data_IF_903560318097
#
_entry.id   IF_903560318097
#
_cell.length_a   1.000
_cell.length_b   1.000
_cell.length_c   1.000
_cell.angle_alpha   90.00
_cell.angle_beta   90.00
_cell.angle_gamma   90.00
#
_symmetry.space_group_name_H-M   'P 1'
#
loop_
_entity.id
_entity.type
_entity.pdbx_description
1 polymer ?
#
# COMPACT_ATOMS: atom_id res chain seq x y z
N UNK A 1 7.54 0.44 8.83
CA UNK A 1 7.02 0.37 7.50
C UNK A 1 7.86 -0.61 6.46
N UNK A 2 7.65 -1.35 5.99
CA UNK A 2 8.11 -1.91 4.84
C UNK A 2 6.99 -2.23 3.45
N UNK A 3 7.61 -1.82 2.20
CA UNK A 3 7.03 -2.55 1.26
C UNK A 3 8.08 -2.60 -0.02
N UNK A 4 7.25 -3.45 -0.40
CA UNK A 4 8.03 -4.74 -1.50
C UNK A 4 7.59 -4.92 -2.89
N UNK A 5 8.31 -4.84 -3.82
CA UNK A 5 7.68 -5.34 -5.23
C UNK A 5 7.91 -6.77 -5.10
N UNK A 6 6.44 -7.75 -5.07
CA UNK A 6 6.51 -9.11 -5.14
C UNK A 6 6.80 -9.71 -6.96
N UNK A 7 5.79 -9.09 -7.65
CA UNK A 7 5.30 -9.55 -8.83
C UNK A 7 4.85 -8.17 -10.05
N UNK A 8 5.59 -8.60 -11.34
CA UNK A 8 4.18 -7.70 -12.12
C UNK A 8 4.49 -8.50 -13.36
N UNK A 9 3.56 -7.58 -14.24
CA UNK A 9 3.13 -8.45 -15.89
C UNK A 9 4.68 -8.20 -16.24
N UNK A 10 4.99 -9.03 -17.44
CA UNK A 10 5.99 -8.69 -18.35
C UNK A 10 5.32 -8.84 -19.53
N UNK A 11 5.71 -8.85 -20.80
CA UNK A 11 6.14 -9.23 -22.07
C UNK A 11 6.48 -11.11 -22.37
N UNK A 12 5.32 -11.45 -22.54
CA UNK A 12 5.88 -13.15 -22.96
C UNK A 12 7.08 -13.05 -24.36
N UNK A 13 7.42 -14.17 -24.23
CA UNK A 13 8.73 -14.07 -24.84
C UNK A 13 8.34 -14.33 -26.70
N UNK A 14 6.84 -14.56 -26.76
CA UNK A 14 6.45 -14.62 -27.76
C UNK A 14 6.01 -12.99 -28.87
N UNK A 15 6.40 -12.25 -27.96
CA UNK A 15 5.71 -10.89 -27.99
C UNK A 15 7.36 -10.24 -28.85
N UNK A 16 7.10 -8.98 -29.68
CA UNK A 16 7.88 -8.00 -30.71
C UNK A 16 9.39 -7.67 -29.82
N UNK A 17 10.56 -8.34 -30.26
CA UNK A 17 11.33 -7.74 -29.24
C UNK A 17 11.45 -5.83 -28.88
N UNK A 18 11.05 -5.34 -29.38
CA UNK A 18 11.11 -4.09 -29.05
C UNK A 18 10.34 -4.10 -27.80
N UNK A 19 9.44 -4.43 -26.89
CA UNK A 19 8.55 -4.65 -25.69
C UNK A 19 9.57 -4.92 -24.84
N UNK A 20 10.20 -4.30 -24.32
CA UNK A 20 11.52 -4.29 -23.28
C UNK A 20 10.79 -4.23 -21.82
N UNK A 21 9.80 -3.07 -21.85
CA UNK A 21 9.55 -2.95 -20.34
C UNK A 21 7.64 -2.92 -20.14
N UNK A 22 7.29 -2.38 -19.19
CA UNK A 22 5.70 -2.33 -18.65
C UNK A 22 5.79 -1.32 -19.65
N UNK A 23 5.86 0.21 -19.50
CA UNK A 23 5.56 0.58 -20.84
C UNK A 23 5.25 0.69 -22.19
N UNK A 24 6.41 -0.21 -22.67
CA UNK A 24 6.03 -0.16 -24.12
C UNK A 24 4.83 -1.84 -23.98
N UNK A 25 4.81 -2.42 -23.35
CA UNK A 25 3.32 -3.32 -23.16
C UNK A 25 2.36 -2.57 -22.97
N UNK A 26 2.23 -1.74 -22.27
CA UNK A 26 0.76 -0.80 -21.84
C UNK A 26 0.43 -0.19 -23.31
N UNK A 27 1.30 0.45 -23.78
CA UNK A 27 1.46 1.26 -25.47
C UNK A 27 1.23 0.47 -26.57
N UNK A 28 1.77 -0.74 -25.99
CA UNK A 28 1.41 -2.13 -27.54
C UNK A 28 -0.59 -2.49 -27.23
N UNK A 29 -0.59 -2.65 -26.27
CA UNK A 29 -1.75 -2.75 -26.50
C UNK A 29 -2.65 -1.97 -26.67
N UNK A 30 -2.47 -0.29 -25.98
CA UNK A 30 -2.97 0.26 -26.64
C UNK A 30 -3.62 0.65 -28.07
N UNK A 31 -2.42 0.31 -28.78
CA UNK A 31 -2.26 0.36 -30.37
C UNK A 31 -3.12 -0.73 -30.98
N UNK A 32 -3.87 -1.75 -30.40
CA UNK A 32 -4.27 -3.09 -31.37
C UNK A 32 -4.94 -2.27 -32.49
N UNK A 33 -5.52 -1.53 -32.18
CA UNK A 33 -6.51 -0.94 -33.77
C UNK A 33 -5.26 -0.19 -34.51
N UNK A 34 -4.22 -0.18 -34.35
CA UNK A 34 -3.00 0.19 -35.28
C UNK A 34 -2.03 -0.20 -35.40
N UNK A 35 -2.14 -1.30 -36.10
CA UNK A 35 -1.17 -2.16 -36.52
C UNK A 35 0.27 -1.56 -36.81
N UNK A 36 0.26 -0.66 -37.84
CA UNK A 36 1.31 -0.05 -38.59
C UNK A 36 2.51 0.74 -37.47
N UNK A 37 1.58 0.71 -36.36
CA UNK A 37 2.41 1.43 -35.13
C UNK A 37 2.31 1.06 -33.93
N UNK A 38 2.25 -0.09 -33.97
CA UNK A 38 1.80 -1.11 -32.52
C UNK A 38 2.94 -1.27 -32.10
N UNK A 39 4.20 -1.69 -32.69
CA UNK A 39 5.40 -1.53 -32.12
C UNK A 39 6.23 -0.49 -31.54
N UNK A 40 5.93 0.66 -31.85
CA UNK A 40 6.68 2.09 -31.59
C UNK A 40 6.63 1.78 -30.23
N UNK A 41 8.23 2.14 -30.06
CA UNK A 41 8.46 2.15 -28.45
C UNK A 41 8.82 3.90 -27.80
N UNK A 42 9.19 4.64 -28.91
CA UNK A 42 9.68 6.06 -28.81
C UNK A 42 8.33 7.18 -28.19
N UNK A 43 7.17 6.85 -28.45
CA UNK A 43 6.27 7.09 -27.67
C UNK A 43 5.16 6.72 -26.81
N UNK A 44 5.89 5.92 -25.97
CA UNK A 44 5.34 4.72 -25.00
C UNK A 44 4.27 6.08 -23.87
N UNK A 45 5.89 6.52 -23.30
CA UNK A 45 5.03 7.48 -22.20
C UNK A 45 4.15 8.42 -22.52
N UNK A 46 4.59 8.72 -23.92
CA UNK A 46 3.18 9.95 -24.27
C UNK A 46 1.93 9.34 -24.64
N UNK A 47 2.11 8.38 -25.05
CA UNK A 47 0.68 7.86 -25.12
C UNK A 47 0.13 7.66 -23.90
N UNK A 48 1.08 7.01 -22.66
CA UNK A 48 0.53 6.66 -21.45
C UNK A 48 -0.16 8.29 -20.59
N UNK A 49 0.62 9.36 -21.00
CA UNK A 49 -0.12 10.51 -20.36
C UNK A 49 -1.49 11.12 -20.70
N UNK A 50 -1.33 10.83 -22.40
CA UNK A 50 -2.53 11.20 -23.09
C UNK A 50 -3.55 10.26 -22.64
N UNK A 51 -3.52 9.11 -22.51
CA UNK A 51 -4.44 8.01 -22.29
C UNK A 51 -5.00 8.50 -20.69
N UNK A 52 -3.95 8.44 -19.64
CA UNK A 52 -4.49 8.84 -18.21
C UNK A 52 -5.09 10.07 -18.23
N UNK A 53 -4.86 11.19 -18.46
CA UNK A 53 -5.64 12.50 -19.13
C UNK A 53 -6.88 12.41 -20.04
N UNK A 54 -7.07 11.79 -20.91
CA UNK A 54 -8.56 11.39 -20.99
C UNK A 54 -9.86 10.38 -20.45
N UNK A 55 -8.86 9.72 -19.96
CA UNK A 55 -9.31 8.85 -19.12
C UNK A 55 -9.70 7.52 -19.75
N UNK A 56 -8.69 7.03 -20.82
CA UNK A 56 -9.09 5.85 -21.52
C UNK A 56 -8.19 4.58 -20.37
N UNK A 57 -8.69 4.51 -19.60
CA UNK A 57 -8.37 3.59 -18.54
C UNK A 57 -7.65 1.78 -19.05
N UNK A 58 -8.21 1.87 -20.22
CA UNK A 58 -8.59 0.10 -19.86
C UNK A 58 -6.92 -0.39 -20.57
N UNK A 59 -6.51 0.17 -21.24
CA UNK A 59 -5.26 -0.25 -21.86
C UNK A 59 -4.07 -0.55 -20.57
N UNK A 60 -4.18 0.62 -19.18
CA UNK A 60 -3.45 0.14 -17.88
C UNK A 60 -3.96 -1.02 -17.15
N UNK A 61 -5.04 -1.80 -17.43
CA UNK A 61 -5.62 -2.92 -17.26
C UNK A 61 -5.50 -4.06 -17.35
N UNK A 62 -3.94 -3.93 -18.85
CA UNK A 62 -3.31 -5.16 -19.02
C UNK A 62 -1.84 -5.20 -18.32
N UNK A 63 -1.70 -4.69 -17.36
CA UNK A 63 -0.68 -4.73 -16.80
C UNK A 63 -0.89 -4.76 -15.03
N UNK A 64 -0.48 -6.02 -14.28
CA UNK A 64 -0.68 -6.01 -12.84
C UNK A 64 0.74 -5.80 -11.98
N UNK A 65 0.74 -5.19 -10.73
CA UNK A 65 1.56 -4.98 -10.31
C UNK A 65 1.32 -5.82 -8.63
N UNK A 66 1.96 -6.66 -8.04
CA UNK A 66 1.64 -7.00 -6.57
C UNK A 66 3.10 -6.29 -5.83
N UNK A 67 2.15 -5.78 -4.40
CA UNK A 67 3.26 -5.50 -3.33
C UNK A 67 3.22 -5.95 -2.05
N UNK A 68 3.94 -6.35 -1.52
CA UNK A 68 4.36 -6.86 0.03
C UNK A 68 3.66 -5.43 1.00
N UNK A 69 3.26 -5.25 1.25
CA UNK A 69 3.12 -4.55 2.37
C UNK A 69 2.86 -4.49 4.24
N UNK A 70 4.09 -4.09 4.91
CA UNK A 70 3.66 -4.19 6.24
C UNK A 70 3.32 -2.58 7.13
N UNK A 71 2.78 -2.64 7.81
CA UNK A 71 1.82 -1.68 8.26
C UNK A 71 0.93 -2.55 9.75
N UNK A 72 0.39 -1.20 10.46
CA UNK A 72 -0.39 -1.51 11.34
C UNK A 72 -2.00 -1.56 10.85
N UNK A 73 -2.96 -2.88 11.66
CA UNK A 73 -3.93 -3.30 11.28
C UNK A 73 -5.06 -2.59 10.67
N UNK A 74 -4.99 -1.20 11.42
CA UNK A 74 -6.05 0.29 11.08
C UNK A 74 -5.74 0.63 9.84
N UNK A 75 -5.09 0.78 9.42
CA UNK A 75 -4.46 1.28 8.32
C UNK A 75 -4.42 0.51 7.01
N UNK A 76 -3.92 -1.00 7.64
CA UNK A 76 -4.13 -2.02 6.64
C UNK A 76 -5.71 -2.46 6.14
N UNK A 77 -6.57 -2.42 7.40
CA UNK A 77 -8.42 -1.92 6.93
C UNK A 77 -8.87 -1.13 6.02
N UNK A 78 -7.93 0.27 6.27
CA UNK A 78 -8.10 1.35 5.23
C UNK A 78 -8.05 0.68 4.21
N UNK A 79 -6.75 0.15 3.47
CA UNK A 79 -6.56 -0.56 2.66
C UNK A 79 -7.24 -1.61 1.85
N UNK A 80 -7.49 -2.34 2.79
CA UNK A 80 -8.96 -3.92 2.27
C UNK A 80 -10.49 -3.05 1.86
N UNK A 81 -10.71 -2.35 1.50
CA UNK A 81 -11.68 -1.04 1.48
C UNK A 81 -11.44 -0.30 0.19
N UNK A 82 -10.46 -1.43 -0.80
CA UNK A 82 -9.75 -0.78 -2.44
C UNK A 82 -10.58 -1.99 -3.19
N UNK A 83 -11.31 -2.24 -3.23
CA UNK A 83 -12.27 -3.36 -3.99
C UNK A 83 -11.85 -3.61 -5.50
N UNK A 84 -10.90 -2.70 -6.32
CA UNK A 84 -10.04 -2.93 -7.60
C UNK A 84 -9.27 -3.84 -7.33
N UNK A 85 -8.69 -4.02 -5.82
CA UNK A 85 -7.67 -4.75 -6.12
C UNK A 85 -7.90 -6.51 -5.09
N UNK A 86 -6.78 -7.31 -5.23
CA UNK A 86 -7.00 -9.03 -4.79
C UNK A 86 -5.88 -8.31 -3.39
N UNK A 87 -6.23 -9.20 -2.39
CA UNK A 87 -5.26 -9.05 -0.97
C UNK A 87 -5.07 -10.73 -0.20
N UNK A 88 -3.89 -10.61 0.47
CA UNK A 88 -3.74 -11.37 1.22
C UNK A 88 -3.29 -11.15 2.19
N UNK A 89 -3.56 -11.64 3.29
CA UNK A 89 -3.71 -11.02 4.83
C UNK A 89 -2.93 -11.43 5.96
N UNK A 90 -1.77 -11.56 6.58
CA UNK A 90 -1.46 -12.29 7.68
C UNK A 90 -2.88 -12.36 8.88
N UNK A 91 -2.88 -14.00 8.73
CA UNK A 91 -3.88 -14.32 9.92
C UNK A 91 -3.12 -14.33 10.72
N UNK A 92 -3.64 -13.91 12.22
CA UNK A 92 -3.67 -13.39 13.54
C UNK A 92 -4.75 -15.40 13.67
N UNK A 93 -5.21 -16.29 13.46
CA UNK A 93 -5.71 -17.47 13.50
C UNK A 93 -4.70 -18.44 13.15
N UNK A 94 -3.85 -18.14 12.53
CA UNK A 94 -3.31 -19.14 11.85
C UNK A 94 -1.52 -18.96 13.28
N UNK A 95 -1.05 -17.83 12.93
CA UNK A 95 0.21 -17.75 13.00
C UNK A 95 0.11 -16.43 14.52
N UNK A 96 1.32 -16.25 15.52
CA UNK A 96 1.28 -15.29 16.55
C UNK A 96 1.97 -14.28 16.13
N UNK A 97 1.59 -13.14 16.15
CA UNK A 97 1.46 -12.15 15.42
C UNK A 97 2.59 -11.07 16.59
N UNK A 98 2.53 -11.31 17.84
CA UNK A 98 3.81 -11.04 18.79
C UNK A 98 4.88 -11.79 18.59
N UNK A 99 5.26 -12.50 17.61
CA UNK A 99 6.36 -12.81 17.58
C UNK A 99 6.82 -12.89 15.95
N UNK A 100 6.08 -12.89 15.17
CA UNK A 100 6.48 -12.78 13.72
C UNK A 100 6.33 -11.50 12.61
N UNK A 101 5.64 -10.71 13.98
CA UNK A 101 5.21 -9.47 13.72
C UNK A 101 5.97 -8.23 14.55
N UNK A 102 6.24 -6.79 14.78
CA UNK A 102 6.33 -5.82 15.63
C UNK A 102 5.28 -5.09 16.02
N UNK A 103 5.34 -4.54 16.86
CA UNK A 103 4.44 -3.76 17.39
C UNK A 103 4.82 -2.30 16.63
N UNK A 104 3.81 -0.85 16.21
CA UNK A 104 4.58 0.27 16.10
C UNK A 104 3.98 1.00 17.24
N UNK A 105 4.39 1.91 17.44
CA UNK A 105 4.32 3.41 17.96
C UNK A 105 3.73 4.70 17.36
N UNK A 106 2.94 5.06 17.51
CA UNK A 106 2.23 5.90 16.72
C UNK A 106 3.00 7.72 17.38
N UNK A 107 3.41 8.41 16.72
CA UNK A 107 3.64 9.87 17.11
C UNK A 107 2.28 10.69 17.63
N UNK A 108 2.85 11.50 18.50
CA UNK A 108 1.62 12.47 18.98
C UNK A 108 1.50 13.26 18.05
N UNK A 109 0.14 13.78 17.95
CA UNK A 109 0.03 14.68 16.80
C UNK A 109 -0.96 15.21 17.22
N UNK A 110 -1.59 16.26 17.22
CA UNK A 110 -3.06 17.32 17.66
C UNK A 110 -4.48 17.34 17.02
N UNK A 111 -4.96 17.34 17.32
CA UNK A 111 -6.16 17.25 16.46
C UNK A 111 -6.44 18.59 15.80
N UNK A 112 -6.82 18.77 14.88
CA UNK A 112 -6.66 19.67 14.04
C UNK A 112 -8.23 20.53 14.10
N UNK A 113 -8.79 21.89 14.47
CA UNK A 113 -9.80 21.61 14.86
C UNK A 113 -10.76 22.16 13.67
N UNK A 114 -10.05 22.11 12.68
CA UNK A 114 -11.31 22.58 11.20
C UNK A 114 -11.48 21.49 10.50
N UNK A 115 -10.70 20.64 10.90
CA UNK A 115 -11.24 19.53 9.62
C UNK A 115 -10.33 18.27 10.85
N UNK A 116 -11.73 17.60 10.96
CA UNK A 116 -12.01 16.35 11.90
C UNK A 116 -10.67 15.30 11.63
N UNK A 117 -10.69 14.77 9.96
CA UNK A 117 -9.50 14.06 9.88
C UNK A 117 -8.29 14.13 9.51
N UNK A 118 -7.99 15.47 9.93
CA UNK A 118 -6.52 15.95 10.00
C UNK A 118 -5.83 16.07 11.28
N UNK A 119 -4.85 15.64 11.42
CA UNK A 119 -4.29 15.83 12.78
C UNK A 119 -2.79 16.77 12.55
N UNK A 120 -2.12 17.84 13.44
CA UNK A 120 -1.06 18.05 13.66
C UNK A 120 0.00 18.02 13.88
N UNK A 121 1.11 18.22 13.22
CA UNK A 121 2.41 17.33 13.98
C UNK A 121 2.95 18.61 14.83
N UNK A 122 3.34 18.22 15.96
CA UNK A 122 3.88 18.77 17.39
C UNK A 122 4.67 18.40 17.58
N UNK A 123 5.93 19.12 17.19
CA UNK A 123 7.29 19.46 17.92
C UNK A 123 7.67 19.84 19.56
N UNK A 124 7.13 18.73 20.33
CA UNK A 124 6.86 18.82 21.97
C UNK A 124 7.42 17.17 22.27
N UNK A 125 8.91 16.96 22.65
CA UNK A 125 9.16 16.05 22.64
C UNK A 125 8.96 15.73 24.35
N UNK A 126 8.36 15.98 24.90
CA UNK A 126 7.42 15.49 26.45
C UNK A 126 6.37 14.69 26.03
N UNK A 127 5.34 15.92 25.09
CA UNK A 127 4.64 15.35 24.48
C UNK A 127 4.79 13.25 24.43
N UNK A 128 5.82 13.57 22.97
CA UNK A 128 5.85 12.37 22.50
C UNK A 128 6.61 11.67 23.01
N UNK A 129 7.68 11.37 24.25
CA UNK A 129 7.66 10.36 24.93
C UNK A 129 6.61 10.01 25.77
N UNK A 130 5.99 11.16 26.66
CA UNK A 130 4.74 10.76 27.71
C UNK A 130 3.38 9.61 26.60
N UNK A 131 3.38 10.03 25.23
CA UNK A 131 2.33 9.62 24.29
C UNK A 131 2.93 8.08 24.02
N UNK A 132 4.55 8.08 23.60
CA UNK A 132 5.13 6.78 23.88
C UNK A 132 5.03 5.78 24.83
N UNK A 133 5.16 6.62 25.51
CA UNK A 133 5.34 5.85 26.80
C UNK A 133 3.49 5.17 27.42
N UNK A 134 2.84 5.77 27.19
CA UNK A 134 1.51 5.07 27.42
C UNK A 134 1.33 4.13 26.47
N UNK A 135 1.77 3.95 24.76
CA UNK A 135 1.14 3.38 24.15
C UNK A 135 2.03 1.83 24.51
N UNK A 136 3.31 2.01 25.26
CA UNK A 136 4.31 0.96 25.60
C UNK A 136 3.57 0.41 26.81
N UNK A 137 2.81 0.80 27.72
CA UNK A 137 2.04 -0.23 28.38
C UNK A 137 1.35 -0.96 27.85
N UNK A 138 0.18 0.31 26.76
CA UNK A 138 -0.47 -1.10 26.24
C UNK A 138 -0.15 -2.18 25.38
N UNK A 139 0.70 -2.03 24.52
CA UNK A 139 1.59 -2.97 24.33
C UNK A 139 2.47 -4.28 25.22
N UNK A 140 2.62 -3.73 26.54
CA UNK A 140 2.78 -4.72 27.14
C UNK A 140 2.06 -5.59 27.88
N UNK A 141 0.96 -5.15 28.04
CA UNK A 141 -0.28 -5.28 28.89
C UNK A 141 -1.29 -6.30 27.41
N UNK A 142 -0.89 -5.87 26.21
CA UNK A 142 -1.86 -6.79 25.28
C UNK A 142 -0.78 -8.47 25.16
N UNK A 143 0.61 -8.19 24.68
CA UNK A 143 1.90 -8.59 25.00
C UNK A 143 1.16 -10.22 26.00
N UNK A 144 1.43 -9.54 27.14
CA UNK A 144 0.71 -10.32 28.19
C UNK A 144 -0.25 -11.34 28.27
N UNK A 145 -1.20 -10.67 27.93
CA UNK A 145 -2.93 -10.74 27.68
C UNK A 145 -2.76 -12.49 26.84
N UNK A 146 -2.29 -11.75 25.39
CA UNK A 146 -2.25 -12.92 24.88
C UNK A 146 -1.34 -13.95 25.10
N UNK A 147 -0.30 -13.74 25.10
CA UNK A 147 0.64 -14.95 26.05
C UNK A 147 0.28 -15.56 27.14
N UNK A 148 -0.37 -15.13 27.71
CA UNK A 148 -1.03 -16.09 29.10
C UNK A 148 -2.47 -16.81 28.15
N UNK A 149 -3.02 -16.05 27.24
CA UNK A 149 -4.51 -16.75 26.78
C UNK A 149 -4.12 -18.04 26.07
N UNK A 150 -2.94 -18.38 25.21
CA UNK A 150 -2.20 -19.16 24.30
C UNK A 150 -1.40 -20.32 25.38
N UNK A 151 -0.55 -19.83 26.05
CA UNK A 151 -0.12 -20.63 27.16
C UNK A 151 -1.45 -21.52 27.91
N UNK A 152 -2.32 -20.99 28.24
CA UNK A 152 -3.47 -21.36 28.62
C UNK A 152 -5.02 -22.70 27.75
N UNK A 153 -4.27 -22.47 26.59
CA UNK A 153 -5.04 -23.20 25.25
C UNK A 153 -6.06 -22.37 24.74
N UNK A 154 -5.92 -21.06 25.17
CA UNK A 154 -6.91 -20.21 24.22
C UNK A 154 -6.78 -19.99 22.88
N UNK A 155 -7.78 -20.67 22.00
CA UNK A 155 -7.28 -20.35 20.74
C UNK A 155 -6.90 -19.24 20.50
N UNK A 156 -6.22 -18.81 19.14
CA UNK A 156 -5.80 -17.50 18.68
C UNK A 156 -6.49 -16.41 17.83
N UNK A 157 -7.53 -17.16 17.61
CA UNK A 157 -8.77 -16.68 17.16
C UNK A 157 -9.74 -16.08 18.28
N UNK A 158 -9.14 -16.41 19.43
CA UNK A 158 -9.86 -15.24 20.65
C UNK A 158 -8.67 -14.51 21.23
N UNK A 159 -7.92 -15.35 21.44
CA UNK A 159 -6.21 -14.27 22.34
C UNK A 159 -6.21 -13.04 21.82
N UNK A 160 -6.77 -13.41 19.69
CA UNK A 160 -5.68 -11.88 19.28
C UNK A 160 -7.20 -10.63 19.91
N UNK A 161 -8.32 -10.88 20.53
CA UNK A 161 -8.97 -9.51 20.67
C UNK A 161 -8.29 -8.74 21.58
N UNK A 162 -7.38 -9.35 22.24
CA UNK A 162 -6.60 -8.11 23.25
C UNK A 162 -5.51 -7.21 22.46
N UNK A 163 -5.46 -7.50 21.51
CA UNK A 163 -4.27 -6.80 20.48
C UNK A 163 -4.94 -5.54 19.87
N UNK A 164 -4.34 -4.33 20.26
CA UNK A 164 -4.74 -2.82 20.06
C UNK A 164 -4.49 -3.06 18.10
N UNK A 165 -5.33 -2.59 17.71
CA UNK A 165 -5.21 -2.36 16.00
C UNK A 165 -4.48 -1.32 15.63
N UNK A 166 -4.33 -0.47 16.26
CA UNK A 166 -3.38 0.63 15.48
C UNK A 166 -2.19 0.75 16.21
N UNK A 167 -1.92 -0.13 17.28
CA UNK A 167 0.09 -0.61 17.43
C UNK A 167 0.48 -2.07 16.68
N UNK A 168 -0.79 -2.87 16.52
CA UNK A 168 -0.28 -4.23 16.09
C UNK A 168 0.12 -4.35 14.49
N UNK A 169 1.08 -4.71 14.11
CA UNK A 169 1.45 -4.80 12.39
C UNK A 169 0.98 -5.95 11.96
N UNK A 170 0.57 -5.65 10.42
CA UNK A 170 0.19 -6.68 10.07
C UNK A 170 0.89 -6.57 8.44
N UNK A 171 1.08 -7.45 8.02
CA UNK A 171 1.14 -8.05 6.63
C UNK A 171 0.52 -8.35 5.63
N UNK A 172 0.90 -7.32 4.26
CA UNK A 172 -0.59 -8.16 3.20
C UNK A 172 -0.12 -7.94 1.93
N UNK A 173 0.00 -8.78 0.91
CA UNK A 173 -0.06 -8.59 -0.43
C UNK A 173 -1.36 -7.71 -0.72
N UNK A 174 -1.32 -7.23 -1.59
CA UNK A 174 -2.20 -6.38 -2.36
C UNK A 174 -1.53 -6.29 -3.81
N UNK A 175 -2.69 -6.84 -4.59
CA UNK A 175 -2.25 -6.99 -6.02
C UNK A 175 -3.74 -6.49 -7.08
N UNK A 176 -3.16 -5.46 -7.88
CA UNK A 176 -3.92 -4.80 -8.94
C UNK A 176 -3.36 -4.34 -9.90
N UNK A 177 -4.37 -4.15 -10.89
CA UNK A 177 -3.98 -3.40 -12.20
C UNK A 177 -3.31 -1.91 -12.02
N UNK A 178 -2.41 -1.62 -12.86
CA UNK A 178 -1.33 -0.12 -12.93
C UNK A 178 -2.97 0.98 -12.48
N UNK A 179 -3.89 0.34 -13.76
CA UNK A 179 -4.89 1.66 -13.22
C UNK A 179 -5.07 1.79 -11.82
N UNK A 180 -5.79 1.04 -11.35
CA UNK A 180 -5.98 0.29 -9.57
C UNK A 180 -4.99 1.52 -8.84
N UNK A 181 -3.65 1.09 -8.67
CA UNK A 181 -2.75 1.59 -8.61
C UNK A 181 -2.69 3.13 -8.58
N UNK A 182 -2.48 3.39 -9.95
CA UNK A 182 -2.86 4.91 -9.95
C UNK A 182 -3.99 5.81 -9.43
N UNK A 183 -5.24 5.24 -9.48
CA UNK A 183 -6.18 5.62 -8.36
C UNK A 183 -5.99 5.71 -7.12
N UNK A 184 -5.15 4.46 -6.55
CA UNK A 184 -5.17 4.60 -4.94
C UNK A 184 -3.88 5.42 -4.81
N UNK A 185 -3.16 5.82 -5.57
CA UNK A 185 -1.77 6.61 -5.18
C UNK A 185 -2.64 8.02 -5.39
N UNK A 186 -2.70 8.28 -6.19
CA UNK A 186 -3.71 10.15 -6.45
C UNK A 186 -4.53 9.69 -4.93
N UNK A 187 -5.73 9.42 -4.41
CA UNK A 187 -6.48 9.41 -3.71
C UNK A 187 -5.66 9.22 -2.38
N UNK A 188 -4.82 8.60 -2.10
CA UNK A 188 -3.92 8.35 -0.60
C UNK A 188 -2.74 8.85 -0.58
N UNK A 189 -2.55 9.40 -0.83
CA UNK A 189 -1.70 10.54 -1.33
C UNK A 189 -2.16 11.95 -1.29
N UNK A 190 -3.37 12.12 -1.42
CA UNK A 190 -3.93 13.74 -1.24
C UNK A 190 -4.40 13.86 0.15
N UNK A 191 -4.67 15.57 0.36
CA UNK A 191 -4.89 15.76 1.95
C UNK A 191 -6.35 15.36 2.40
N UNK A 192 -6.19 15.33 3.54
CA UNK A 192 -7.49 14.78 4.07
C UNK A 192 -7.42 12.85 4.36
N UNK A 193 -6.00 11.92 3.79
CA UNK A 193 -5.81 10.69 4.31
C UNK A 193 -5.12 10.74 5.16
N UNK A 194 -5.15 10.30 6.44
CA UNK A 194 -4.63 9.54 7.58
C UNK A 194 -2.75 9.53 7.25
N UNK A 195 -1.97 10.57 8.03
CA UNK A 195 -0.37 10.50 7.47
C UNK A 195 -0.04 9.28 7.08
N UNK A 196 -0.42 8.05 7.99
CA UNK A 196 0.69 6.87 7.70
C UNK A 196 0.28 6.32 6.39
N UNK A 197 -1.19 6.60 5.98
CA UNK A 197 -1.00 6.02 4.91
C UNK A 197 -1.27 6.76 3.70
N UNK A 198 -1.10 8.28 4.25
CA UNK A 198 0.04 9.17 2.55
C UNK A 198 1.50 8.43 2.71
N UNK A 199 2.03 8.19 3.90
CA UNK A 199 3.40 7.57 3.76
C UNK A 199 3.37 6.20 2.95
N UNK A 200 2.36 5.45 3.17
CA UNK A 200 2.37 4.20 2.39
C UNK A 200 1.90 4.41 0.96
N UNK A 201 1.08 5.06 0.46
CA UNK A 201 0.61 5.19 -1.28
C UNK A 201 2.09 6.30 -1.69
N UNK A 202 2.83 7.33 -1.38
CA UNK A 202 3.96 7.62 -1.80
C UNK A 202 5.05 6.55 -1.47
N UNK A 203 5.15 5.83 -0.89
CA UNK A 203 6.23 4.63 -0.57
C UNK A 203 5.75 3.47 -2.26
N UNK A 204 4.39 3.35 -1.80
CA UNK A 204 4.24 2.31 -2.93
C UNK A 204 4.46 3.14 -4.46
N UNK A 205 3.91 4.23 -4.42
CA UNK A 205 4.43 4.79 -5.65
C UNK A 205 5.90 4.75 -6.35
N UNK A 206 6.90 4.79 -4.94
CA UNK A 206 8.55 4.42 -5.18
C UNK A 206 8.74 3.42 -5.81
N UNK A 207 8.43 2.29 -5.18
CA UNK A 207 8.57 0.99 -5.26
C UNK A 207 7.78 0.50 -6.79
N UNK A 208 6.39 0.75 -7.37
CA UNK A 208 6.47 0.61 -8.21
C UNK A 208 6.97 1.48 -9.44
N UNK A 209 7.27 2.43 -9.40
CA UNK A 209 8.38 3.42 -9.94
C UNK A 209 9.92 2.85 -10.70
N UNK A 210 10.16 1.32 -9.93
CA UNK A 210 11.24 0.31 -10.16
C UNK A 210 10.82 -0.19 -12.07
N UNK A 211 9.46 -0.33 -11.77
CA UNK A 211 9.13 -0.85 -13.04
C UNK A 211 8.25 -0.57 -13.92
N UNK A 212 7.80 0.70 -13.15
CA UNK A 212 6.89 1.93 -14.29
C UNK A 212 7.43 3.45 -13.58
N UNK A 213 8.39 3.74 -14.36
CA UNK A 213 9.25 4.74 -13.49
C UNK A 213 8.29 6.10 -13.39
N UNK A 214 6.67 6.05 -14.43
CA UNK A 214 5.59 7.17 -14.39
C UNK A 214 4.95 7.22 -13.31
N UNK A 215 5.06 6.27 -12.35
CA UNK A 215 4.38 6.13 -10.90
C UNK A 215 4.61 7.38 -10.06
N UNK A 216 5.57 8.08 -9.57
CA UNK A 216 5.83 9.04 -9.14
C UNK A 216 5.55 10.29 -9.54
N UNK A 217 4.93 10.45 -10.65
CA UNK A 217 3.89 11.63 -11.55
C UNK A 217 2.61 11.21 -10.51
N UNK A 218 1.91 10.25 -10.20
CA UNK A 218 0.86 10.30 -9.59
C UNK A 218 0.52 10.77 -8.09
N UNK A 219 1.33 10.93 -7.34
CA UNK A 219 1.73 11.48 -6.25
C UNK A 219 0.84 12.68 -5.79
N UNK A 220 -0.22 12.84 -5.12
CA UNK A 220 -0.66 13.92 -4.63
C UNK A 220 0.07 14.98 -4.41
N UNK A 221 0.12 16.76 -5.07
CA UNK A 221 1.33 17.88 -4.28
C UNK A 221 0.32 18.31 -2.99
#
# INVERSE_FOLDING_TARGET
MKIELVSYSEASGTMPLEIENVQDLIAYCARVSNPSNQTNTETSEKLIRYLIKHQHWSPLEMVSVCLEIETTRDIARQMLRHRSFSFQEFSQRYADPTKELNFEYREARLQDEKNRQNSISVDDDILQNDWKFHQSRVISAAKEAYTWAVKNGIAKEQARAVLPEGNTVSRLYMNGTLRSWIHYIQLRSANGTQKEHIEIAKKCAEVIAKVFPMANEFVSQ
#
